data_IF_962069382793
#
_entry.id   IF_962069382793
#
_cell.length_a   1.000
_cell.length_b   1.000
_cell.length_c   1.000
_cell.angle_alpha   90.00
_cell.angle_beta   90.00
_cell.angle_gamma   90.00
#
_symmetry.space_group_name_H-M   'P 1'
#
loop_
_entity.id
_entity.type
_entity.pdbx_description
1 polymer ?
#
# COMPACT_ATOMS: atom_id res chain seq x y z
N UNK A 1 17.44 7.56 -17.49
CA UNK A 1 17.41 6.31 -16.71
C UNK A 1 17.26 6.44 -15.44
N UNK A 2 16.86 5.64 -14.94
CA UNK A 2 16.60 4.99 -13.56
C UNK A 2 17.66 4.62 -12.84
N UNK A 3 18.23 4.72 -11.69
CA UNK A 3 19.07 4.08 -10.85
C UNK A 3 19.23 2.68 -10.15
N UNK A 4 18.09 2.72 -9.93
CA UNK A 4 17.04 1.89 -8.34
C UNK A 4 15.68 1.51 -9.11
N UNK A 5 15.66 0.26 -9.12
CA UNK A 5 13.67 -0.02 -9.65
C UNK A 5 12.84 1.01 -8.98
N UNK A 6 11.71 1.40 -9.87
CA UNK A 6 11.16 2.27 -9.98
C UNK A 6 10.20 1.87 -8.47
N UNK A 7 9.47 2.40 -8.02
CA UNK A 7 8.45 2.03 -7.38
C UNK A 7 7.05 2.47 -7.61
N UNK A 8 5.94 2.00 -7.76
CA UNK A 8 4.99 1.99 -8.53
C UNK A 8 3.71 2.46 -7.78
N UNK A 9 2.97 3.21 -7.72
CA UNK A 9 1.45 3.09 -6.79
C UNK A 9 0.08 2.94 -7.40
N UNK A 10 -0.17 1.57 -7.04
CA UNK A 10 -1.42 1.72 -7.80
C UNK A 10 -2.67 2.32 -6.85
N UNK A 11 -3.82 2.79 -7.33
CA UNK A 11 -4.67 4.00 -6.24
C UNK A 11 -5.64 3.69 -7.09
N UNK A 12 -6.77 3.16 -6.20
CA UNK A 12 -8.25 2.38 -6.85
C UNK A 12 -9.34 3.14 -5.84
N UNK A 13 -9.89 2.82 -6.23
CA UNK A 13 -11.42 3.81 -5.44
C UNK A 13 -11.69 5.26 -5.93
N UNK A 14 -10.69 6.07 -6.78
CA UNK A 14 -10.97 7.21 -7.26
C UNK A 14 -12.30 7.28 -8.10
N UNK A 15 -13.47 7.95 -8.25
CA UNK A 15 -15.04 8.13 -8.74
C UNK A 15 -14.18 7.89 -10.35
N UNK A 16 -13.17 8.82 -11.15
CA UNK A 16 -12.42 8.81 -12.38
C UNK A 16 -11.80 7.74 -12.77
N UNK A 17 -11.21 6.82 -11.90
CA UNK A 17 -10.21 5.64 -12.01
C UNK A 17 -10.39 4.78 -11.52
N UNK A 18 -9.75 3.67 -11.42
CA UNK A 18 -10.28 1.97 -11.62
C UNK A 18 -10.65 1.52 -10.47
N UNK A 19 -11.64 1.05 -10.07
CA UNK A 19 -12.45 0.44 -8.76
C UNK A 19 -11.70 -0.26 -7.99
N UNK A 20 -11.91 -0.09 -6.54
CA UNK A 20 -11.10 -0.52 -5.55
C UNK A 20 -11.53 -2.58 -5.86
N UNK A 21 -11.40 -2.54 -6.38
CA UNK A 21 -11.59 -4.22 -6.98
C UNK A 21 -10.26 -5.55 -6.78
N UNK A 22 -10.61 -6.53 -6.24
CA UNK A 22 -9.72 -7.76 -6.61
C UNK A 22 -8.93 -7.46 -8.01
N UNK A 23 -9.72 -7.79 -8.82
CA UNK A 23 -9.43 -7.99 -9.93
C UNK A 23 -8.93 -6.42 -10.56
N UNK A 24 -9.50 -5.12 -10.39
CA UNK A 24 -8.53 -4.22 -10.85
C UNK A 24 -6.71 -4.43 -10.43
N UNK A 25 -7.00 -4.41 -8.85
CA UNK A 25 -5.37 -4.85 -8.60
C UNK A 25 -4.82 -5.61 -9.27
N UNK A 26 -5.35 -6.81 -9.70
CA UNK A 26 -4.65 -8.23 -9.89
C UNK A 26 -4.17 -7.46 -11.10
N UNK A 27 -4.90 -7.06 -12.10
CA UNK A 27 -4.48 -6.76 -13.74
C UNK A 27 -3.56 -5.53 -13.62
N UNK A 28 -3.47 -4.47 -12.84
CA UNK A 28 -2.60 -3.66 -12.57
C UNK A 28 -1.18 -3.95 -12.05
N UNK A 29 -1.34 -5.04 -11.13
CA UNK A 29 -0.24 -5.47 -10.62
C UNK A 29 0.42 -6.51 -12.11
N UNK A 30 -0.01 -7.08 -12.57
CA UNK A 30 0.43 -8.47 -13.06
C UNK A 30 1.28 -7.52 -14.70
N UNK A 31 0.55 -6.29 -14.70
CA UNK A 31 1.20 -5.31 -15.60
C UNK A 31 3.06 -4.52 -14.87
N UNK A 32 3.18 -4.67 -13.47
CA UNK A 32 4.22 -3.88 -13.15
C UNK A 32 5.58 -5.21 -13.90
N UNK A 33 6.40 -4.52 -14.31
CA UNK A 33 8.20 -5.25 -14.73
C UNK A 33 8.70 -5.88 -13.00
N UNK A 34 9.30 -7.28 -13.51
CA UNK A 34 9.64 -8.04 -13.02
C UNK A 34 10.25 -7.06 -11.61
N UNK A 35 10.71 -7.33 -11.16
CA UNK A 35 12.08 -6.58 -10.38
C UNK A 35 11.67 -5.01 -9.74
N UNK A 36 10.63 -4.46 -10.34
CA UNK A 36 10.24 -3.22 -9.63
C UNK A 36 9.25 -3.31 -8.23
N UNK A 37 9.24 -2.42 -7.59
CA UNK A 37 8.65 -2.43 -6.46
C UNK A 37 6.99 -1.45 -6.60
N UNK A 38 6.17 -2.30 -5.70
CA UNK A 38 4.94 -1.42 -6.62
C UNK A 38 4.01 -1.64 -4.36
N UNK A 39 3.12 -0.39 -4.10
CA UNK A 39 2.25 -0.57 -3.25
C UNK A 39 0.89 -0.44 -4.10
N UNK A 40 0.22 -1.07 -3.57
CA UNK A 40 -1.16 -0.96 -3.88
C UNK A 40 -1.62 -0.45 -2.47
N UNK A 41 -3.29 0.67 -2.95
CA UNK A 41 -3.83 1.31 -1.69
C UNK A 41 -5.52 1.56 -2.28
N UNK A 42 -6.27 2.08 -1.66
CA UNK A 42 -7.70 2.10 -1.71
C UNK A 42 -8.10 3.76 -1.21
N UNK A 43 -8.99 4.35 -1.36
CA UNK A 43 -9.32 5.29 -1.31
C UNK A 43 -10.83 5.43 -0.32
N UNK A 44 -10.52 5.69 0.87
CA UNK A 44 -11.83 6.11 1.84
C UNK A 44 -11.88 4.86 2.23
N UNK A 45 -13.20 3.98 2.17
CA UNK A 45 -13.85 2.61 2.83
C UNK A 45 -12.89 1.62 2.17
N UNK A 46 -12.67 1.72 1.29
CA UNK A 46 -11.88 0.96 0.53
C UNK A 46 -10.05 0.58 1.16
N UNK A 47 -9.67 1.46 1.81
CA UNK A 47 -8.05 2.19 2.23
C UNK A 47 -7.76 0.16 2.97
N UNK A 48 -8.48 -0.35 4.02
CA UNK A 48 -8.18 -1.32 4.99
C UNK A 48 -8.24 -2.59 3.39
N UNK A 49 -9.34 -3.05 3.11
CA UNK A 49 -9.62 -4.02 2.33
C UNK A 49 -8.32 -4.06 1.28
N UNK A 50 -7.90 -3.30 0.59
CA UNK A 50 -6.67 -2.72 -0.07
C UNK A 50 -5.72 -2.69 0.37
N UNK A 51 -5.25 -2.72 1.60
CA UNK A 51 -3.87 -3.31 2.61
C UNK A 51 -3.89 -4.87 1.98
N UNK A 52 -4.83 -5.74 2.57
CA UNK A 52 -5.23 -6.56 2.87
C UNK A 52 -4.85 -7.12 1.01
N UNK A 53 -5.35 -7.24 0.11
CA UNK A 53 -5.00 -7.18 -1.36
C UNK A 53 -3.93 -7.35 -1.69
N UNK A 54 -3.31 -5.93 -1.48
CA UNK A 54 -2.02 -5.48 -1.84
C UNK A 54 -1.18 -6.78 -1.35
N UNK A 55 -0.87 -7.58 0.18
CA UNK A 55 -0.14 -8.02 0.65
C UNK A 55 -0.53 -9.54 -0.39
N UNK A 56 -1.65 -9.62 -0.59
CA UNK A 56 -1.83 -11.02 -1.04
C UNK A 56 -1.34 -11.25 -2.32
N UNK A 57 -1.06 -9.99 -3.00
CA UNK A 57 -0.70 -10.05 -4.61
C UNK A 57 0.76 -9.87 -4.54
N UNK A 58 1.52 -9.38 -3.31
CA UNK A 58 2.98 -9.61 -3.14
C UNK A 58 3.29 -7.89 -3.24
N UNK A 59 2.25 -7.03 -2.76
CA UNK A 59 2.80 -5.42 -3.47
C UNK A 59 2.94 -4.98 -1.45
N UNK A 60 3.77 -3.98 -1.22
CA UNK A 60 3.44 -2.97 -0.31
C UNK A 60 2.28 -2.50 -0.17
N UNK A 61 2.12 -1.54 0.88
CA UNK A 61 1.19 -1.26 0.83
C UNK A 61 1.19 0.48 1.53
N UNK A 62 0.06 1.55 1.43
CA UNK A 62 0.23 3.05 1.73
C UNK A 62 -1.26 2.86 2.46
N UNK A 63 -1.04 3.66 3.45
CA UNK A 63 -2.18 4.71 4.53
C UNK A 63 -1.98 5.41 4.72
N UNK A 64 -3.23 6.18 5.92
CA UNK A 64 -2.80 7.53 5.74
C UNK A 64 -4.29 8.33 5.51
N UNK A 65 -4.11 9.34 6.37
CA UNK A 65 -5.32 10.62 6.51
C UNK A 65 -5.58 10.90 5.23
N UNK A 66 -4.68 11.01 4.05
CA UNK A 66 -4.55 11.45 2.64
C UNK A 66 -5.58 10.68 2.22
N UNK A 67 -5.70 9.24 2.14
CA UNK A 67 -6.52 8.55 1.54
C UNK A 67 -8.08 8.41 2.35
N UNK A 68 -7.59 8.61 3.70
CA UNK A 68 -8.88 7.79 4.28
C UNK A 68 -9.23 8.52 5.43
N UNK A 69 -10.29 8.82 6.09
CA UNK A 69 -10.41 9.90 7.39
C UNK A 69 -10.82 8.75 8.27
N UNK A 70 -11.27 8.00 8.49
CA UNK A 70 -12.20 7.17 9.24
C UNK A 70 -10.91 5.42 9.54
N UNK A 71 -11.40 5.30 11.01
CA UNK A 71 -10.70 3.99 11.24
C UNK A 71 -11.87 2.93 11.29
N UNK A 72 -13.37 3.20 11.27
CA UNK A 72 -13.87 2.56 11.05
C UNK A 72 -15.68 3.12 10.64
N UNK A 73 -16.12 2.80 10.50
CA UNK A 73 -17.41 3.62 9.84
C UNK A 73 -17.77 4.79 10.99
N UNK A 74 -17.70 5.72 11.14
CA UNK A 74 -18.54 6.95 12.26
C UNK A 74 -17.67 7.28 12.65
N UNK A 75 -16.07 6.46 12.49
CA UNK A 75 -14.98 6.78 13.62
C UNK A 75 -13.84 7.53 12.99
N UNK A 76 -13.31 8.89 13.11
CA UNK A 76 -11.90 9.63 12.67
C UNK A 76 -10.69 9.24 12.91
N UNK A 77 -10.28 9.10 12.35
CA UNK A 77 -8.89 8.01 12.84
C UNK A 77 -7.60 9.07 12.86
N UNK A 78 -6.66 9.12 13.27
CA UNK A 78 -5.46 9.45 13.46
C UNK A 78 -4.19 8.79 12.08
N UNK A 79 -3.60 9.49 11.79
CA UNK A 79 -2.38 8.77 10.85
C UNK A 79 -2.01 7.20 11.84
N UNK A 80 -1.56 7.33 12.72
CA UNK A 80 -1.08 6.17 13.66
C UNK A 80 -2.10 4.99 14.10
N UNK A 81 -3.26 5.59 13.71
CA UNK A 81 -4.49 4.46 14.10
C UNK A 81 -4.10 4.05 12.67
N UNK A 82 -4.18 4.55 12.14
CA UNK A 82 -4.36 3.72 10.38
C UNK A 82 -3.30 3.04 10.17
N UNK A 83 -1.77 3.51 10.36
CA UNK A 83 -0.68 2.46 10.32
C UNK A 83 -0.87 1.32 11.18
N UNK A 84 -1.06 1.32 12.69
CA UNK A 84 -1.34 0.13 13.54
C UNK A 84 -2.61 -0.76 13.23
N UNK A 85 -3.33 -0.21 12.35
CA UNK A 85 -4.42 -1.19 12.09
C UNK A 85 -4.33 -1.93 10.75
N UNK A 86 -3.20 -1.36 9.64
CA UNK A 86 -2.75 -1.84 8.54
C UNK A 86 -1.67 -3.04 9.04
N UNK A 87 -0.80 -2.43 10.13
CA UNK A 87 0.37 -3.52 11.11
C UNK A 87 -0.56 -4.66 11.48
N UNK A 88 -1.35 -4.86 11.76
CA UNK A 88 -2.36 -5.73 12.52
C UNK A 88 -2.81 -7.10 11.11
N UNK A 89 -3.37 -6.24 10.10
CA UNK A 89 -3.54 -6.63 8.80
C UNK A 89 -2.44 -7.60 8.41
N UNK A 90 -1.40 -6.98 7.99
CA UNK A 90 -0.26 -7.26 7.56
C UNK A 90 0.09 -8.63 8.52
N UNK A 91 0.53 -8.68 9.76
CA UNK A 91 1.09 -9.23 10.60
C UNK A 91 -0.11 -10.50 10.52
N UNK A 92 -1.66 -10.44 10.65
CA UNK A 92 -1.98 -11.21 10.67
C UNK A 92 -2.17 -12.28 9.23
N UNK A 93 -1.77 -11.83 8.33
CA UNK A 93 -1.72 -12.28 7.04
C UNK A 93 0.05 -13.37 7.12
N UNK A 94 -0.01 -12.87 8.34
CA UNK A 94 1.92 -13.94 8.44
C UNK A 94 3.30 -12.92 7.31
N UNK A 95 2.39 -11.81 6.90
CA UNK A 95 3.70 -10.93 6.22
C UNK A 95 4.49 -9.90 7.34
N UNK A 96 5.43 -9.62 6.79
CA UNK A 96 6.30 -8.65 7.84
C UNK A 96 6.34 -7.37 7.24
N UNK A 97 6.30 -6.37 8.22
CA UNK A 97 6.60 -5.17 8.13
C UNK A 97 8.29 -4.85 8.08
N UNK A 98 8.70 -4.41 7.04
CA UNK A 98 10.51 -3.76 7.12
C UNK A 98 10.50 -2.73 8.09
N UNK A 99 11.46 -2.67 9.01
CA UNK A 99 11.91 -1.39 9.56
C UNK A 99 12.55 -0.36 8.35
N UNK A 100 12.85 1.26 8.86
CA UNK A 100 13.46 1.95 8.21
C UNK A 100 14.65 2.02 7.44
N UNK A 101 15.73 1.13 7.77
CA UNK A 101 16.78 0.65 7.13
C UNK A 101 16.32 -0.57 6.19
N UNK A 102 15.88 -1.24 6.56
CA UNK A 102 15.71 -2.64 5.88
C UNK A 102 14.40 -2.11 4.46
N UNK A 103 13.86 -1.08 4.56
CA UNK A 103 13.08 -0.66 3.56
C UNK A 103 13.66 0.22 2.66
N UNK A 104 15.05 1.21 3.00
CA UNK A 104 15.60 2.01 2.35
C UNK A 104 16.59 0.64 1.58
N UNK A 105 17.16 0.14 1.97
CA UNK A 105 17.79 -1.28 1.41
C UNK A 105 17.37 -1.14 0.37
N UNK A 106 15.68 -2.02 0.48
CA UNK A 106 15.22 -2.54 -0.17
C UNK A 106 14.88 -1.69 -1.95
N UNK A 107 14.53 -0.18 -1.59
CA UNK A 107 14.38 0.46 -2.56
C UNK A 107 15.60 0.78 -2.87
N UNK A 108 16.57 0.75 -2.62
CA UNK A 108 17.97 1.50 -2.70
C UNK A 108 17.91 2.91 -2.57
N UNK A 109 17.30 3.44 -1.56
CA UNK A 109 17.67 5.04 -1.22
C UNK A 109 18.90 5.07 -0.64
N UNK A 110 18.85 6.29 -0.90
CA UNK A 110 20.60 6.99 -0.52
C UNK A 110 20.02 7.73 0.76
N UNK A 111 20.94 7.45 1.58
CA UNK A 111 21.21 8.00 3.12
C UNK A 111 20.95 9.51 2.82
N UNK A 112 20.20 9.99 3.82
CA UNK A 112 20.29 11.38 3.34
C UNK A 112 21.25 12.00 4.61
N UNK A 113 20.95 11.18 5.87
CA UNK A 113 21.76 11.96 7.27
C UNK A 113 22.53 11.10 7.87
#
# INVERSE_FOLDING_TARGET
>A
MVDSPPLYQICLGIPWGAPATTASMKVMADMIPKGANWAGFGIGRHQMPMVAQSVILGGNVRVGLEDNLYLEKGVLASNAQLVEKSARIINDLGAKILNPEEARKKLNLKKQF
#
